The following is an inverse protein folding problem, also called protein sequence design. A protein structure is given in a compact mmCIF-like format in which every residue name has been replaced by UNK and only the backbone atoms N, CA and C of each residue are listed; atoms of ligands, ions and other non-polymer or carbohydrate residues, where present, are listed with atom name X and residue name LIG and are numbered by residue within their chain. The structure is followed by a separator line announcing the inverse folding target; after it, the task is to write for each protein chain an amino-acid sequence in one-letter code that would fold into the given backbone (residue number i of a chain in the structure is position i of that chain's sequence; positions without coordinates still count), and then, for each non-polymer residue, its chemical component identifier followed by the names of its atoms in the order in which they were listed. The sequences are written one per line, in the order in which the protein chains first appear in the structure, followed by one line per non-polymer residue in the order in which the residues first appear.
data_IF_757459397751
#
_entry.id   IF_757459397751
#
_cell.length_a   1.000
_cell.length_b   1.000
_cell.length_c   1.000
_cell.angle_alpha   90.00
_cell.angle_beta   90.00
_cell.angle_gamma   90.00
#
_symmetry.space_group_name_H-M   'P 1'
#
loop_
_entity.id
_entity.type
_entity.pdbx_description
1 polymer ?
#
# COMPACT_ATOMS: atom_id res chain seq x y z
N UNK A 1 -3.98 -17.17 6.05
CA UNK A 1 -3.64 -15.73 6.29
C UNK A 1 -4.68 -14.89 5.97
N UNK A 2 -5.75 -14.02 6.96
CA UNK A 2 -6.16 -12.90 6.19
C UNK A 2 -6.06 -11.74 5.89
N UNK A 3 -6.23 -11.33 4.77
CA UNK A 3 -5.61 -9.94 4.26
C UNK A 3 -5.39 -9.03 4.87
N UNK A 4 -6.65 -8.95 6.23
CA UNK A 4 -6.62 -7.98 7.00
C UNK A 4 -6.64 -8.57 8.26
N UNK A 5 -5.67 -7.77 9.24
CA UNK A 5 -5.52 -8.01 10.80
C UNK A 5 -5.51 -7.09 11.29
N UNK A 6 -5.78 -7.51 12.59
CA UNK A 6 -6.37 -6.22 14.24
C UNK A 6 -4.59 -6.06 14.57
N UNK A 7 -4.30 -4.81 14.64
CA UNK A 7 -3.19 -4.54 15.51
C UNK A 7 -3.30 -4.34 16.74
N UNK A 8 -2.27 -3.86 17.74
CA UNK A 8 -2.39 -3.72 18.96
C UNK A 8 -2.63 -1.77 19.25
N UNK A 9 -2.30 -1.29 17.81
CA UNK A 9 -2.09 0.30 17.72
C UNK A 9 -3.59 0.70 17.65
N UNK A 10 -3.51 2.03 18.35
CA UNK A 10 -4.82 2.43 18.67
C UNK A 10 -4.43 4.43 18.63
N UNK A 11 -5.73 4.67 18.07
CA UNK A 11 -5.28 6.40 17.88
C UNK A 11 -6.84 7.01 19.00
N UNK A 12 -7.00 7.77 19.91
CA UNK A 12 -7.97 7.96 20.11
C UNK A 12 -8.65 9.03 18.95
N UNK A 13 -10.44 8.48 19.27
CA UNK A 13 -11.71 9.37 18.75
C UNK A 13 -11.40 10.39 18.22
N UNK A 14 -11.49 11.29 19.42
CA UNK A 14 -11.36 12.62 19.60
C UNK A 14 -10.09 13.06 18.73
N UNK A 15 -9.06 12.69 18.64
CA UNK A 15 -8.01 12.69 17.79
C UNK A 15 -7.88 12.31 16.01
N UNK A 16 -9.07 11.58 16.20
CA UNK A 16 -9.79 11.53 14.32
C UNK A 16 -10.90 12.36 14.16
N UNK A 17 -11.49 12.84 15.19
CA UNK A 17 -12.41 13.91 14.44
C UNK A 17 -11.39 15.32 14.92
N UNK A 18 -10.35 15.37 15.46
CA UNK A 18 -9.80 16.86 14.88
C UNK A 18 -9.25 17.10 14.12
N UNK A 19 -9.05 15.78 13.37
CA UNK A 19 -8.14 15.98 11.75
C UNK A 19 -9.37 15.86 10.70
N UNK A 20 -10.85 15.74 10.88
CA UNK A 20 -11.85 15.67 9.86
C UNK A 20 -11.78 16.97 8.93
N UNK A 21 -11.52 18.11 9.72
CA UNK A 21 -11.62 19.12 8.97
C UNK A 21 -11.10 18.85 7.52
N UNK A 22 -9.75 18.84 7.99
CA UNK A 22 -8.52 18.97 6.42
C UNK A 22 -9.54 17.81 5.57
N UNK A 23 -9.33 16.73 6.33
CA UNK A 23 -10.07 15.71 5.07
C UNK A 23 -11.06 16.21 4.09
N UNK A 24 -12.08 17.02 4.90
CA UNK A 24 -13.45 17.49 4.24
C UNK A 24 -12.62 18.47 3.14
N UNK A 25 -11.63 19.36 3.64
CA UNK A 25 -11.59 20.66 2.75
C UNK A 25 -10.56 20.03 2.04
N UNK A 26 -9.29 19.77 2.19
CA UNK A 26 -8.30 19.16 0.99
C UNK A 26 -8.72 17.82 0.34
N UNK A 27 -9.78 16.76 0.57
CA UNK A 27 -9.45 15.43 0.11
C UNK A 27 -8.66 14.72 0.36
N UNK A 28 -7.89 14.10 -1.19
CA UNK A 28 -7.05 12.91 -0.80
C UNK A 28 -5.43 14.13 -0.54
N UNK A 29 -4.33 13.67 0.25
CA UNK A 29 -3.32 14.55 0.22
C UNK A 29 -2.24 13.45 0.91
N UNK A 30 -0.90 13.73 0.67
CA UNK A 30 0.01 12.98 1.77
C UNK A 30 0.33 13.81 3.07
N UNK A 31 0.28 13.14 4.15
CA UNK A 31 0.88 14.03 5.08
C UNK A 31 2.50 13.81 5.65
N UNK A 32 3.05 13.04 4.66
CA UNK A 32 4.53 12.42 4.70
C UNK A 32 4.90 12.59 3.46
N UNK A 33 6.30 12.67 3.77
CA UNK A 33 7.27 13.33 2.43
C UNK A 33 8.26 12.05 2.58
N UNK A 34 9.22 12.00 1.27
CA UNK A 34 10.10 11.07 0.79
C UNK A 34 11.16 11.39 1.22
N UNK A 35 12.13 10.55 1.91
CA UNK A 35 13.76 11.16 2.48
C UNK A 35 14.61 10.70 1.87
N UNK A 36 14.23 9.25 0.88
CA UNK A 36 15.01 8.72 0.09
C UNK A 36 14.73 7.94 -0.68
N UNK A 37 14.84 5.69 -0.91
CA UNK A 37 14.25 5.18 -1.71
C UNK A 37 12.73 5.17 -1.21
N UNK A 38 12.11 5.22 -2.51
CA UNK A 38 10.31 5.23 -2.06
C UNK A 38 10.13 4.04 -1.13
N UNK A 39 10.48 2.32 -1.35
CA UNK A 39 10.09 1.40 -0.62
C UNK A 39 11.17 1.03 0.54
N UNK A 40 12.51 1.97 0.71
CA UNK A 40 13.44 1.21 1.58
C UNK A 40 13.61 2.52 2.80
N UNK A 41 13.69 3.47 2.45
CA UNK A 41 14.12 4.42 3.39
C UNK A 41 12.39 5.20 3.89
N UNK A 42 13.07 5.55 5.13
CA UNK A 42 11.53 5.81 6.48
C UNK A 42 11.25 7.25 5.36
N UNK A 43 9.85 7.10 5.50
CA UNK A 43 9.44 8.80 4.89
C UNK A 43 9.20 9.59 6.47
N UNK A 44 8.98 11.06 6.20
CA UNK A 44 9.02 11.60 7.41
C UNK A 44 7.64 12.48 7.47
N UNK A 45 7.14 12.86 8.82
CA UNK A 45 5.82 13.66 8.66
C UNK A 45 6.23 15.14 8.11
N UNK A 46 5.45 15.88 7.19
CA UNK A 46 5.57 16.66 6.72
C UNK A 46 5.87 18.02 8.03
N UNK A 47 6.53 18.50 7.76
CA UNK A 47 6.66 19.92 8.89
C UNK A 47 5.30 20.85 9.02
N UNK A 48 4.35 21.29 8.18
CA UNK A 48 3.14 21.65 8.43
C UNK A 48 1.94 20.79 9.05
N UNK A 49 2.48 19.54 9.35
CA UNK A 49 1.85 18.47 10.32
C UNK A 49 2.53 18.33 11.99
N UNK A 50 3.43 18.87 12.06
CA UNK A 50 4.19 19.08 12.94
C UNK A 50 3.13 19.60 14.57
N UNK A 51 3.06 19.14 15.63
CA UNK A 51 2.19 19.50 16.92
C UNK A 51 1.00 19.87 16.29
N UNK A 52 0.21 18.86 15.31
CA UNK A 52 -0.80 19.14 15.04
C UNK A 52 -1.48 17.91 15.60
N UNK A 53 -2.94 17.51 15.48
CA UNK A 53 -3.13 16.17 15.88
C UNK A 53 -2.95 14.86 14.69
N UNK A 54 -2.78 15.50 13.63
CA UNK A 54 -1.84 14.63 12.46
C UNK A 54 -0.61 13.94 12.81
N UNK A 55 0.46 14.62 13.69
CA UNK A 55 1.52 13.86 14.49
C UNK A 55 1.10 13.00 15.48
N UNK A 56 0.35 13.42 16.04
CA UNK A 56 -0.39 11.84 17.36
C UNK A 56 -0.83 10.93 16.49
N UNK A 57 -0.90 10.96 15.37
CA UNK A 57 -1.52 9.77 14.97
C UNK A 57 -0.33 8.92 13.60
N UNK A 58 0.22 10.00 13.33
CA UNK A 58 1.75 9.43 12.87
C UNK A 58 2.39 8.69 14.24
N UNK A 59 2.55 9.07 15.03
CA UNK A 59 3.52 8.81 16.06
C UNK A 59 2.65 7.46 16.46
N UNK A 60 1.69 7.07 16.25
CA UNK A 60 0.68 6.21 17.30
C UNK A 60 1.73 4.80 16.54
N UNK A 61 1.70 4.57 15.19
CA UNK A 61 2.66 3.23 14.64
C UNK A 61 4.13 3.50 14.70
N UNK A 62 4.56 2.31 15.09
CA UNK A 62 6.14 2.07 15.01
C UNK A 62 6.84 2.70 13.38
N UNK A 63 8.15 2.91 13.99
CA UNK A 63 9.35 3.25 12.88
C UNK A 63 9.73 1.81 12.82
N UNK A 64 10.37 1.81 11.01
CA UNK A 64 10.62 3.00 10.41
C UNK A 64 9.10 2.47 9.34
N UNK A 65 8.68 3.74 8.74
CA UNK A 65 7.64 4.14 8.12
C UNK A 65 7.40 4.47 7.09
N UNK A 66 6.95 4.19 5.72
CA UNK A 66 6.47 4.82 4.51
C UNK A 66 5.75 5.79 4.17
N UNK A 67 5.31 5.57 2.89
CA UNK A 67 4.18 7.31 2.72
C UNK A 67 2.69 6.81 3.35
N UNK A 68 2.46 8.02 3.93
CA UNK A 68 1.39 8.01 4.67
C UNK A 68 0.00 9.12 4.20
N UNK A 69 -0.86 8.33 3.50
CA UNK A 69 -1.92 9.46 2.37
C UNK A 69 -3.07 8.86 2.97
N UNK A 70 -3.81 9.96 2.93
CA UNK A 70 -5.36 10.36 2.68
C UNK A 70 -6.14 9.60 1.35
N UNK A 71 -6.87 8.57 1.44
CA UNK A 71 -7.50 8.12 0.34
C UNK A 71 -8.72 8.10 0.43
N UNK A 72 -9.94 8.47 -0.08
CA UNK A 72 -11.12 9.12 -0.46
C UNK A 72 -11.46 8.17 -1.28
N UNK A 73 -13.06 7.53 -0.75
CA UNK A 73 -13.91 6.58 -1.89
C UNK A 73 -15.48 7.53 -1.55
N UNK A 74 -15.67 8.01 -3.04
CA UNK A 74 -16.93 8.73 -2.97
C UNK A 74 -18.17 7.24 -2.61
N UNK A 75 -19.43 7.89 -2.62
CA UNK A 75 -20.54 6.91 -2.42
C UNK A 75 -21.63 7.39 -3.25
N UNK A 76 -21.97 6.14 -4.17
CA UNK A 76 -21.54 4.92 -4.27
C UNK A 76 -20.34 4.77 -5.38
N UNK A 77 -19.09 3.89 -4.81
CA UNK A 77 -18.04 3.43 -5.87
C UNK A 77 -17.25 2.77 -4.90
N UNK A 78 -16.53 1.76 -5.58
CA UNK A 78 -15.43 1.00 -5.52
C UNK A 78 -14.60 1.29 -6.78
N UNK A 79 -13.23 0.81 -6.22
CA UNK A 79 -11.90 0.53 -6.47
C UNK A 79 -11.56 -0.51 -7.66
N UNK A 80 -11.22 -0.37 -8.91
CA UNK A 80 -10.35 -1.36 -9.92
C UNK A 80 -9.57 -2.52 -9.16
N UNK A 81 -10.30 -3.48 -8.71
CA UNK A 81 -9.32 -4.73 -8.48
C UNK A 81 -7.72 -4.57 -8.83
N UNK A 82 -6.81 -4.77 -7.42
CA UNK A 82 -5.86 -4.55 -7.78
C UNK A 82 -4.92 -5.50 -6.58
N UNK A 83 -3.53 -5.22 -6.58
CA UNK A 83 -2.60 -5.83 -5.17
C UNK A 83 -1.56 -4.33 -5.56
N UNK A 84 -0.94 -4.56 -4.20
CA UNK A 84 0.51 -3.70 -3.82
C UNK A 84 1.33 -4.30 -3.74
N UNK A 85 2.78 -3.94 -3.86
CA UNK A 85 3.95 -4.50 -3.47
C UNK A 85 4.38 -4.30 -2.27
N UNK A 86 3.55 -3.65 -1.56
CA UNK A 86 4.13 -3.79 -0.43
C UNK A 86 2.91 -3.23 1.00
N UNK A 87 2.88 -3.96 1.93
CA UNK A 87 2.06 -4.54 2.87
C UNK A 87 1.71 -3.40 3.57
N UNK A 88 0.52 -2.55 4.01
CA UNK A 88 0.15 -1.80 4.46
C UNK A 88 -0.47 -1.24 6.49
N UNK A 89 -0.47 -0.31 6.48
CA UNK A 89 -1.78 0.35 7.89
C UNK A 89 -3.02 0.98 7.57
N UNK A 90 -3.87 0.67 7.85
CA UNK A 90 -4.82 1.00 7.51
C UNK A 90 -5.08 1.64 8.44
N UNK A 91 -6.24 2.98 8.81
CA UNK A 91 -6.93 3.56 9.96
C UNK A 91 -8.00 4.39 9.57
N UNK A 92 -9.34 3.62 9.81
CA UNK A 92 -10.52 4.07 9.29
C UNK A 92 -10.57 6.06 9.93
N UNK A 93 -11.00 6.70 9.13
CA UNK A 93 -11.44 8.16 9.86
C UNK A 93 -12.98 8.52 9.49
N UNK A 94 -13.44 8.37 8.43
CA UNK A 94 -15.34 8.28 8.73
C UNK A 94 -15.36 6.63 7.51
N UNK A 95 -16.82 7.06 7.58
CA UNK A 95 -17.55 5.80 6.69
C UNK A 95 -18.54 4.77 7.35
N UNK A 96 -19.81 4.86 7.30
CA UNK A 96 -20.22 3.73 7.34
C UNK A 96 -20.69 2.45 6.55
N UNK A 97 -20.78 2.01 5.79
CA UNK A 97 -21.11 1.21 4.92
C UNK A 97 -19.78 0.76 3.63
N UNK A 98 -18.69 0.90 4.22
CA UNK A 98 -17.50 0.40 3.32
C UNK A 98 -16.77 -0.24 3.53
N UNK A 99 -16.36 -1.06 2.71
CA UNK A 99 -15.15 -2.76 2.66
C UNK A 99 -13.85 -2.73 1.90
N UNK A 100 -13.24 -3.40 2.47
CA UNK A 100 -11.95 -3.69 1.89
C UNK A 100 -12.68 -5.56 1.47
N UNK A 101 -12.61 -5.58 -0.09
CA UNK A 101 -12.73 -6.72 -0.33
C UNK A 101 -11.61 -7.82 -0.64
N UNK A 102 -11.32 -8.89 -0.14
CA UNK A 102 -10.44 -10.10 -0.19
C UNK A 102 -11.24 -10.60 -1.83
N UNK A 103 -10.44 -10.67 -2.78
CA UNK A 103 -10.67 -11.34 -3.73
C UNK A 103 -10.64 -12.69 -4.24
N UNK A 104 -9.52 -13.40 -3.17
CA UNK A 104 -8.93 -14.39 -3.46
C UNK A 104 -9.90 -15.51 -2.75
N UNK A 105 -10.29 -14.78 -1.69
CA UNK A 105 -10.93 -15.54 -0.59
C UNK A 105 -12.59 -15.39 -0.47
N UNK A 106 -12.90 -14.20 -1.13
CA UNK A 106 -14.23 -14.01 -1.36
C UNK A 106 -15.03 -13.43 -0.16
N UNK A 107 -13.85 -12.76 0.77
CA UNK A 107 -14.19 -12.22 2.18
C UNK A 107 -14.24 -10.27 2.32
N UNK A 108 -15.46 -10.11 3.02
CA UNK A 108 -15.27 -8.88 3.07
C UNK A 108 -15.38 -8.15 4.22
N UNK A 109 -14.75 -7.27 4.62
CA UNK A 109 -14.13 -6.74 5.74
C UNK A 109 -14.22 -5.20 6.11
N UNK A 110 -15.91 -5.01 6.53
CA UNK A 110 -16.72 -3.84 7.19
C UNK A 110 -15.27 -3.00 7.72
N UNK A 111 -14.77 -1.88 6.99
CA UNK A 111 -14.42 -0.63 7.29
C UNK A 111 -14.87 0.20 8.61
N UNK A 112 -14.86 -0.21 10.33
CA UNK A 112 -15.27 0.25 11.28
C UNK A 112 -14.17 1.78 11.68
N UNK A 113 -15.00 2.88 12.23
CA UNK A 113 -14.56 3.76 12.69
C UNK A 113 -13.92 4.06 14.49
N UNK A 114 -13.08 2.94 14.70
CA UNK A 114 -12.94 2.35 15.98
C UNK A 114 -11.67 2.72 16.40
N UNK A 115 -11.11 3.69 15.83
CA UNK A 115 -9.69 4.05 16.42
C UNK A 115 -8.49 3.19 16.50
N UNK A 116 -8.71 1.86 15.70
CA UNK A 116 -7.63 1.27 15.40
C UNK A 116 -7.24 0.99 14.34
N UNK A 117 -5.76 0.83 14.52
CA UNK A 117 -5.22 0.42 12.50
C UNK A 117 -5.13 -0.99 12.74
N UNK A 118 -5.36 -1.45 11.38
CA UNK A 118 -5.42 -2.23 10.78
C UNK A 118 -4.46 -2.70 10.32
N UNK A 119 -3.55 -4.28 9.53
CA UNK A 119 -2.30 -4.51 9.17
C UNK A 119 -2.71 -5.05 7.79
N UNK A 120 -2.63 -4.78 6.42
CA UNK A 120 -3.57 -5.26 5.45
C UNK A 120 -1.95 -5.85 4.48
N UNK A 121 -2.22 -7.20 4.59
CA UNK A 121 -1.76 -7.68 3.02
C UNK A 121 -2.17 -7.44 2.28
N UNK A 122 -1.24 -6.07 1.41
CA UNK A 122 -1.83 -5.90 -0.07
C UNK A 122 -1.37 -6.16 -1.17
N UNK A 123 -0.40 -7.88 -0.89
CA UNK A 123 -0.10 -8.19 -1.72
C UNK A 123 -1.48 -9.48 -2.57
N UNK A 124 -2.32 -9.65 -1.46
CA UNK A 124 -3.55 -10.33 -1.97
C UNK A 124 -4.34 -9.12 -2.49
N UNK A 125 -4.84 -9.95 -3.86
CA UNK A 125 -5.85 -9.18 -4.89
C UNK A 125 -6.90 -8.74 -4.22
N UNK A 126 -7.25 -7.09 -4.51
CA UNK A 126 -8.45 -7.01 -3.69
C UNK A 126 -8.93 -5.48 -4.14
N UNK A 127 -10.08 -5.37 -3.56
CA UNK A 127 -10.61 -3.65 -3.88
C UNK A 127 -11.16 -3.28 -2.87
N UNK A 128 -11.73 -1.89 -2.64
CA UNK A 128 -12.89 -1.44 -1.85
C UNK A 128 -14.00 -0.59 -2.39
N UNK A 129 -14.71 -0.90 -1.91
CA UNK A 129 -16.25 -0.58 -1.94
C UNK A 129 -16.40 0.12 -0.59
N UNK A 130 -17.99 1.44 -1.09
CA UNK A 130 -18.25 2.37 -0.41
C UNK A 130 -19.56 2.46 -1.52
N UNK A 131 -20.51 1.64 -0.24
CA UNK A 131 -22.37 1.89 -0.52
C UNK A 131 -23.08 2.81 0.63
N UNK A 132 -22.28 3.20 2.00
CA UNK A 132 -22.55 3.77 3.00
C UNK A 132 -23.46 5.72 2.22
N UNK A 133 -24.05 5.86 2.95
CA UNK A 133 -24.78 7.73 2.83
C UNK A 133 -23.36 8.57 2.28
N UNK A 134 -22.44 8.33 2.96
CA UNK A 134 -21.26 9.23 3.28
C UNK A 134 -19.75 8.66 2.60
N UNK A 135 -19.11 9.82 2.51
CA UNK A 135 -17.53 9.29 1.90
C UNK A 135 -16.93 7.98 2.86
N UNK A 136 -16.43 7.46 2.37
CA UNK A 136 -15.08 6.65 3.04
C UNK A 136 -13.95 7.24 3.03
N UNK A 137 -13.07 7.58 3.93
CA UNK A 137 -12.05 8.19 4.19
C UNK A 137 -11.03 7.50 5.08
N UNK A 138 -9.85 6.61 4.67
CA UNK A 138 -8.90 6.13 5.39
C UNK A 138 -7.48 6.85 5.77
N UNK A 139 -6.65 7.02 6.38
CA UNK A 139 -5.52 7.16 6.26
C UNK A 139 -4.82 5.44 5.97
N UNK A 140 -3.69 5.74 4.93
CA UNK A 140 -3.32 4.05 4.75
C UNK A 140 -1.73 4.79 4.88
N UNK A 141 -0.63 4.30 5.65
CA UNK A 141 0.60 3.87 5.78
C UNK A 141 1.22 2.83 5.46
N UNK A 142 1.96 2.74 4.20
CA UNK A 142 2.82 1.49 3.88
C UNK A 142 4.06 1.54 4.46
N UNK A 143 4.09 0.08 4.75
CA UNK A 143 5.59 -0.59 5.34
C UNK A 143 6.81 -0.48 4.33
N UNK A 144 7.56 -0.53 4.72
CA UNK A 144 8.95 -0.58 4.35
C UNK A 144 9.18 -1.85 3.98
N UNK A 145 9.74 -1.95 2.31
CA UNK A 145 10.09 -3.65 1.67
C UNK A 145 11.34 -4.02 2.66
N UNK A 146 11.31 -5.14 3.41
CA UNK A 146 12.69 -5.45 3.97
C UNK A 146 14.04 -5.64 2.79
N UNK A 147 15.09 -5.06 3.42
CA UNK A 147 16.36 -5.20 2.75
C UNK A 147 17.34 -6.32 2.73
N UNK A 148 16.58 -7.31 1.38
CA UNK A 148 16.81 -8.75 1.58
C UNK A 148 18.28 -8.63 0.88
N UNK A 149 19.05 -9.61 1.31
CA UNK A 149 20.09 -10.16 1.09
C UNK A 149 20.32 -11.35 -0.29
N UNK A 150 20.93 -11.22 -1.11
CA UNK A 150 20.61 -11.93 -2.45
C UNK A 150 22.23 -12.20 -2.48
N UNK A 151 22.67 -13.60 -2.67
CA UNK A 151 23.85 -13.71 -2.82
C UNK A 151 24.25 -14.41 -4.36
N UNK A 152 23.20 -14.44 -5.16
CA UNK A 152 23.73 -14.46 -6.78
C UNK A 152 22.74 -13.58 -7.57
N UNK A 153 22.79 -12.19 -7.01
CA UNK A 153 21.76 -11.22 -7.44
C UNK A 153 22.06 -10.82 -9.18
N UNK A 154 21.03 -11.17 -9.81
CA UNK A 154 20.40 -10.73 -11.35
C UNK A 154 19.67 -9.50 -11.20
N UNK A 155 19.95 -8.31 -11.62
CA UNK A 155 19.40 -6.88 -11.92
C UNK A 155 18.31 -7.41 -13.04
N UNK A 156 17.06 -6.92 -12.85
CA UNK A 156 16.00 -7.41 -13.85
C UNK A 156 15.51 -5.93 -14.33
N UNK A 157 15.13 -5.89 -15.21
CA UNK A 157 13.76 -4.77 -15.70
C UNK A 157 12.28 -5.25 -16.67
N UNK A 158 11.53 -5.15 -15.98
CA UNK A 158 10.14 -5.47 -16.57
C UNK A 158 9.18 -4.33 -16.99
N UNK A 159 9.23 -4.22 -18.22
CA UNK A 159 9.20 -3.09 -18.80
C UNK A 159 7.60 -3.14 -19.98
N UNK A 160 6.86 -1.81 -20.12
CA UNK A 160 5.58 -2.70 -20.78
C UNK A 160 5.22 -1.55 -22.12
N UNK A 161 4.80 -1.57 -22.99
CA UNK A 161 4.00 -0.78 -23.96
C UNK A 161 3.25 -0.39 -23.64
N UNK A 162 3.10 1.10 -24.20
CA UNK A 162 1.74 2.21 -23.64
C UNK A 162 0.25 1.55 -23.20
N UNK A 163 -0.16 2.02 -22.73
CA UNK A 163 -1.39 1.37 -22.56
C UNK A 163 -2.00 0.86 -21.13
N UNK A 164 -2.30 -0.54 -21.23
CA UNK A 164 -2.74 -1.18 -19.64
C UNK A 164 -1.57 -1.48 -18.43
N UNK A 165 -0.44 -0.95 -18.96
CA UNK A 165 0.82 -1.81 -18.15
C UNK A 165 0.38 -1.61 -16.18
N UNK A 166 -0.34 -0.59 -16.24
CA UNK A 166 -0.55 -0.88 -14.49
C UNK A 166 -1.41 -1.54 -14.49
N UNK A 167 -2.64 -2.05 -15.33
CA UNK A 167 -3.67 -3.14 -14.82
C UNK A 167 -2.93 -4.31 -14.93
N UNK A 168 -2.17 -4.72 -16.05
CA UNK A 168 -1.44 -5.87 -15.98
C UNK A 168 -0.46 -6.47 -14.79
N UNK A 169 0.35 -5.06 -14.42
CA UNK A 169 0.86 -4.96 -13.72
C UNK A 169 0.70 -5.13 -12.12
N UNK A 170 -0.87 -4.51 -11.91
CA UNK A 170 -1.18 -5.00 -10.34
C UNK A 170 -2.08 -6.47 -10.22
N UNK A 171 -2.07 -6.77 -11.60
CA UNK A 171 -3.20 -7.88 -11.32
C UNK A 171 -1.95 -9.33 -11.65
N UNK A 172 -1.17 -8.99 -11.92
CA UNK A 172 -0.26 -10.49 -12.32
C UNK A 172 1.26 -10.08 -11.46
N UNK A 173 1.90 -8.64 -11.60
CA UNK A 173 3.74 -8.87 -10.90
C UNK A 173 2.93 -8.34 -9.95
N UNK A 174 2.37 -7.14 -9.37
CA UNK A 174 2.34 -6.86 -7.50
C UNK A 174 1.98 -7.98 -6.60
N UNK A 175 1.31 -9.06 -6.89
CA UNK A 175 1.14 -10.41 -5.88
C UNK A 175 2.24 -11.10 -5.60
N UNK A 176 3.00 -11.09 -6.71
CA UNK A 176 4.14 -11.65 -6.86
C UNK A 176 5.96 -10.95 -6.15
N UNK A 177 5.56 -9.82 -6.50
CA UNK A 177 6.53 -8.67 -6.00
C UNK A 177 6.33 -8.60 -4.74
N UNK A 178 5.08 -8.55 -4.14
CA UNK A 178 5.00 -8.60 -2.36
C UNK A 178 5.23 -10.02 -1.96
N UNK A 179 5.10 -11.17 -2.22
CA UNK A 179 5.39 -12.56 -1.40
C UNK A 179 6.79 -12.74 -1.82
N UNK A 180 7.73 -12.36 -3.21
CA UNK A 180 9.04 -12.10 -3.32
C UNK A 180 9.59 -11.38 -2.46
N UNK A 181 9.16 -10.22 -2.04
CA UNK A 181 10.44 -9.31 -1.31
C UNK A 181 9.75 -10.17 0.08
N UNK A 182 8.61 -9.82 0.53
CA UNK A 182 8.50 -9.82 2.16
C UNK A 182 8.39 -11.68 2.26
N UNK A 183 7.99 -12.32 1.91
CA UNK A 183 7.86 -13.66 2.65
C UNK A 183 8.73 -14.71 1.79
N UNK A 184 8.90 -14.47 0.61
CA UNK A 184 10.19 -15.97 0.29
C UNK A 184 11.54 -14.78 0.51
N UNK A 185 11.50 -13.67 0.38
CA UNK A 185 13.15 -13.11 0.47
C UNK A 185 13.75 -13.05 -0.45
N UNK A 186 13.51 -13.30 -1.37
CA UNK A 186 14.16 -13.55 -2.92
C UNK A 186 14.07 -12.34 -4.00
N UNK A 187 13.87 -11.33 -3.72
CA UNK A 187 13.92 -9.66 -4.53
C UNK A 187 14.60 -8.87 -3.48
N UNK A 188 15.37 -7.98 -3.83
CA UNK A 188 16.02 -6.73 -3.32
C UNK A 188 15.80 -5.71 -4.50
N UNK A 189 16.25 -4.25 -3.82
CA UNK A 189 16.39 -3.47 -5.10
C UNK A 189 14.96 -3.01 -5.39
N UNK A 190 13.58 -3.18 -5.00
CA UNK A 190 12.62 -2.80 -5.84
C UNK A 190 12.70 -1.39 -6.34
N UNK A 191 12.02 -0.63 -7.46
CA UNK A 191 12.42 0.61 -7.66
C UNK A 191 11.11 0.89 -9.25
N UNK A 192 10.67 1.47 -9.04
CA UNK A 192 9.03 1.98 -9.47
C UNK A 192 10.26 3.23 -10.87
N UNK A 193 10.18 2.92 -12.04
CA UNK A 193 10.77 3.22 -12.79
C UNK A 193 9.68 3.90 -14.09
N UNK A 194 9.91 4.99 -15.34
CA UNK A 194 9.58 4.77 -16.58
C UNK A 194 8.62 3.67 -16.53
N UNK A 195 7.53 3.66 -17.11
CA UNK A 195 7.04 2.42 -17.83
C UNK A 195 7.28 1.01 -17.42
N UNK A 196 7.55 0.71 -15.95
CA UNK A 196 7.34 -0.69 -15.46
C UNK A 196 8.75 -0.59 -14.02
N UNK A 197 9.28 -1.42 -13.85
CA UNK A 197 10.10 -2.08 -12.43
C UNK A 197 11.07 -2.61 -12.82
N UNK A 198 12.18 -2.06 -11.82
CA UNK A 198 13.49 -2.85 -11.60
C UNK A 198 13.33 -3.65 -9.84
N UNK A 199 14.22 -4.37 -10.50
CA UNK A 199 14.62 -5.30 -9.12
C UNK A 199 15.49 -6.42 -9.23
N UNK A 200 16.57 -6.68 -8.34
CA UNK A 200 17.42 -7.36 -7.88
C UNK A 200 16.95 -9.24 -7.74
N UNK A 201 17.05 -10.17 -8.39
CA UNK A 201 16.58 -11.77 -7.78
C UNK A 201 17.52 -12.20 -8.11
N UNK A 202 17.17 -13.77 -7.34
CA UNK A 202 17.66 -14.83 -6.96
C UNK A 202 18.37 -15.10 -8.38
N UNK A 203 19.69 -15.24 -9.19
CA UNK A 203 19.31 -16.03 -10.49
C UNK A 203 19.12 -17.40 -10.70
N UNK A 204 18.63 -18.17 -10.02
CA UNK A 204 17.76 -19.42 -10.28
C UNK A 204 16.44 -19.05 -10.19
N UNK A 205 15.90 -17.94 -10.28
CA UNK A 205 14.73 -17.78 -10.36
C UNK A 205 14.09 -16.88 -10.97
N UNK A 206 15.09 -15.92 -11.77
CA UNK A 206 14.77 -15.20 -13.03
C UNK A 206 13.67 -15.82 -13.71
N UNK A 207 13.59 -16.82 -14.21
CA UNK A 207 12.49 -17.74 -15.36
C UNK A 207 11.23 -17.89 -14.32
N UNK A 208 11.19 -18.15 -13.59
CA UNK A 208 9.75 -17.70 -12.12
C UNK A 208 9.21 -16.80 -12.38
N UNK A 209 9.67 -15.65 -12.37
CA UNK A 209 8.91 -13.62 -13.10
C UNK A 209 7.36 -14.23 -13.57
N UNK A 210 6.54 -13.58 -12.88
CA UNK A 210 5.62 -13.80 -14.21
C UNK A 210 5.09 -12.75 -15.03
N UNK A 211 5.94 -12.66 -16.07
CA UNK A 211 5.98 -10.93 -17.23
C UNK A 211 4.44 -11.87 -17.15
N UNK A 212 4.12 -10.38 -17.36
CA UNK A 212 2.73 -10.25 -18.11
C UNK A 212 2.63 -10.06 -19.67
N UNK A 213 1.46 -10.40 -20.22
CA UNK A 213 1.38 -10.52 -21.92
C UNK A 213 1.98 -9.67 -22.93
N UNK A 214 1.97 -8.26 -22.09
CA UNK A 214 2.26 -6.95 -22.78
C UNK A 214 3.27 -6.43 -22.14
N UNK A 215 4.14 -7.48 -21.17
CA UNK A 215 5.29 -6.45 -20.66
C UNK A 215 6.70 -7.47 -21.28
N UNK A 216 7.76 -7.02 -21.15
CA UNK A 216 8.84 -7.79 -21.36
C UNK A 216 9.98 -7.86 -20.29
N UNK A 217 10.84 -8.94 -20.15
CA UNK A 217 11.80 -8.57 -19.04
C UNK A 217 13.01 -8.68 -19.39
N UNK A 218 13.93 -7.95 -19.51
CA UNK A 218 15.35 -7.71 -19.45
C UNK A 218 16.39 -7.71 -18.48
N UNK A 219 17.36 -8.26 -18.86
CA UNK A 219 18.26 -8.60 -17.95
C UNK A 219 19.02 -7.52 -18.35
N UNK A 220 19.44 -6.96 -16.84
CA UNK A 220 20.92 -5.83 -17.53
C UNK A 220 21.55 -5.90 -16.51
#
# INVERSE_FOLDING_TARGET
MHMIQNTKYTVPLEVIEGVMGDVYEIGKFDISEQTGSFFYDPWQLKPEYLGTQWESIWNSLPEPKGQARIIILESPSCYTSHADIDNRWHLNLCGDEAYLIDLEKEEMFKTVLDGKWYDMDAGIPHTAMNIGAHIRAQLVVRKLLPKNIINDPKHVRITGSEGNVRYEFDKYLSPWLNRAANNQKVISNVKVVEQGIEFDIEAGLVNQIPVPPNMKLITV
#
